data_IF_187540048140
#
_entry.id   IF_187540048140
#
_cell.length_a   1.000
_cell.length_b   1.000
_cell.length_c   1.000
_cell.angle_alpha   90.00
_cell.angle_beta   90.00
_cell.angle_gamma   90.00
#
_symmetry.space_group_name_H-M   'P 1'
#
loop_
_entity.id
_entity.type
_entity.pdbx_description
1 polymer ?
#
# COMPACT_ATOMS: atom_id res chain seq x y z
N UNK A 1 -3.71 -1.26 -17.53
CA UNK A 1 -4.38 0.02 -18.61
C UNK A 1 -3.67 0.49 -20.25
N UNK A 2 -2.56 0.39 -20.26
CA UNK A 2 -1.53 0.32 -21.06
C UNK A 2 -2.14 -0.52 -22.16
N UNK A 3 -2.59 -1.84 -21.97
CA UNK A 3 -2.98 -2.81 -22.73
C UNK A 3 -4.35 -3.19 -22.80
N UNK A 4 -5.18 -2.39 -22.27
CA UNK A 4 -6.50 -2.79 -21.35
C UNK A 4 -7.59 -2.00 -22.27
N UNK A 5 -8.75 -2.45 -22.34
CA UNK A 5 -9.80 -1.48 -22.70
C UNK A 5 -10.86 -0.65 -21.60
N UNK A 6 -9.39 -0.72 -20.47
CA UNK A 6 -10.20 0.03 -19.14
C UNK A 6 -9.12 1.48 -18.97
N UNK A 7 -10.18 2.49 -18.80
CA UNK A 7 -9.58 3.78 -18.78
C UNK A 7 -9.17 4.30 -17.17
N UNK A 8 -8.20 4.75 -17.08
CA UNK A 8 -7.66 5.43 -15.78
C UNK A 8 -9.13 6.39 -15.33
N UNK A 9 -9.29 7.07 -16.58
CA UNK A 9 -10.17 8.54 -15.77
C UNK A 9 -11.50 8.18 -16.23
N UNK A 10 -12.02 6.89 -16.50
CA UNK A 10 -13.35 6.46 -16.78
C UNK A 10 -14.02 6.35 -15.28
N UNK A 11 -15.46 7.13 -15.39
CA UNK A 11 -15.99 7.58 -14.17
C UNK A 11 -16.57 6.46 -13.70
N UNK A 12 -17.05 6.04 -12.67
CA UNK A 12 -17.07 4.94 -12.01
C UNK A 12 -18.21 5.71 -10.89
N UNK A 13 -19.26 4.70 -10.32
CA UNK A 13 -20.02 5.11 -8.83
C UNK A 13 -19.84 4.51 -7.85
N UNK A 14 -20.06 4.85 -6.89
CA UNK A 14 -20.41 4.39 -5.67
C UNK A 14 -21.80 3.82 -5.76
N UNK A 15 -22.29 2.62 -5.33
CA UNK A 15 -23.59 1.83 -4.94
C UNK A 15 -23.11 0.75 -4.13
N UNK A 16 -24.32 1.04 -3.23
CA UNK A 16 -25.07 0.51 -1.94
C UNK A 16 -24.48 -1.18 -1.97
N UNK A 17 -24.56 -1.61 -3.55
CA UNK A 17 -23.63 -2.90 -3.52
C UNK A 17 -22.39 -3.05 -3.65
N UNK A 18 -21.27 -2.62 -3.30
CA UNK A 18 -20.03 -1.61 -3.13
C UNK A 18 -20.10 -1.30 -1.60
N UNK A 19 -20.97 -1.13 -0.97
CA UNK A 19 -20.57 -0.78 0.40
C UNK A 19 -19.92 -2.06 1.32
N UNK A 20 -19.06 -1.46 2.27
CA UNK A 20 -18.34 -2.42 3.22
C UNK A 20 -18.03 -1.81 4.21
N UNK A 21 -17.87 -2.29 5.19
CA UNK A 21 -17.50 -1.50 6.62
C UNK A 21 -16.34 -1.44 6.50
N UNK A 22 -15.43 -0.36 7.40
CA UNK A 22 -13.71 -0.73 7.77
C UNK A 22 -13.35 0.55 7.33
N UNK A 23 -12.44 0.60 6.70
CA UNK A 23 -11.13 1.27 6.34
C UNK A 23 -11.51 2.38 5.61
N UNK A 24 -11.50 3.81 5.48
CA UNK A 24 -11.69 4.50 3.86
C UNK A 24 -12.75 5.30 4.49
N UNK A 25 -13.24 6.29 3.83
CA UNK A 25 -14.23 7.29 3.48
C UNK A 25 -15.39 7.19 3.01
N UNK A 26 -15.33 6.37 1.88
CA UNK A 26 -16.48 6.34 1.07
C UNK A 26 -17.39 6.11 1.33
N UNK A 27 -17.56 5.06 2.65
CA UNK A 27 -18.93 4.06 3.18
C UNK A 27 -19.43 5.80 3.71
N UNK A 28 -19.33 6.68 3.96
CA UNK A 28 -19.92 7.25 4.99
C UNK A 28 -20.47 8.66 3.96
N UNK A 29 -20.22 8.05 2.69
CA UNK A 29 -20.81 8.96 1.48
C UNK A 29 -22.00 8.61 1.25
N UNK A 30 -22.95 9.84 0.35
CA UNK A 30 -24.28 9.21 -0.04
C UNK A 30 -24.38 8.62 -1.02
N UNK A 31 -25.13 7.47 -1.98
CA UNK A 31 -24.86 6.82 -3.08
C UNK A 31 -25.00 7.55 -3.85
N UNK A 32 -24.06 6.93 -4.98
CA UNK A 32 -24.03 8.08 -6.39
C UNK A 32 -22.88 8.84 -6.84
N UNK A 33 -22.28 8.69 -5.34
CA UNK A 33 -21.07 9.63 -5.86
C UNK A 33 -19.97 9.40 -6.97
N UNK A 34 -19.79 9.76 -7.71
CA UNK A 34 -18.87 9.29 -8.78
C UNK A 34 -17.69 10.17 -9.02
N UNK A 35 -16.06 9.00 -9.01
CA UNK A 35 -15.06 9.52 -9.07
C UNK A 35 -14.49 8.76 -10.53
N UNK A 36 -13.30 9.46 -11.03
CA UNK A 36 -12.51 8.60 -11.92
C UNK A 36 -11.93 7.22 -11.28
N UNK A 37 -11.04 6.52 -11.96
CA UNK A 37 -11.01 5.36 -11.79
C UNK A 37 -9.86 4.96 -11.16
N UNK A 38 -8.73 6.29 -11.14
CA UNK A 38 -7.70 6.78 -10.71
C UNK A 38 -7.81 7.41 -9.34
N UNK A 39 -8.75 8.01 -9.37
CA UNK A 39 -9.71 8.86 -7.76
C UNK A 39 -9.90 7.82 -6.92
N UNK A 40 -10.30 6.36 -7.58
CA UNK A 40 -10.60 5.59 -6.14
C UNK A 40 -9.13 4.92 -6.15
N UNK A 41 -8.20 4.52 -6.77
CA UNK A 41 -7.32 3.96 -7.16
C UNK A 41 -6.48 4.53 -5.72
N UNK A 42 -6.48 5.88 -5.53
CA UNK A 42 -6.02 6.69 -4.96
C UNK A 42 -6.40 6.63 -3.25
N UNK A 43 -7.57 6.32 -3.24
CA UNK A 43 -8.50 6.22 -2.20
C UNK A 43 -8.29 4.91 -1.38
N UNK A 44 -7.70 4.23 -2.52
CA UNK A 44 -7.57 2.73 -2.09
C UNK A 44 -6.24 2.28 -1.59
N UNK A 45 -5.59 2.92 -1.68
CA UNK A 45 -3.70 3.32 -1.17
C UNK A 45 -4.15 4.45 0.05
N UNK A 46 -4.23 5.50 0.00
CA UNK A 46 -3.81 6.36 0.67
C UNK A 46 -4.27 6.36 1.89
N UNK A 47 -5.98 5.91 2.16
CA UNK A 47 -7.13 5.92 2.91
C UNK A 47 -6.97 4.23 3.29
N UNK A 48 -6.56 3.18 2.60
CA UNK A 48 -6.89 2.07 2.28
C UNK A 48 -8.46 1.81 2.26
N UNK A 49 -9.25 2.83 1.66
CA UNK A 49 -10.57 2.64 1.30
C UNK A 49 -11.57 0.91 0.88
N UNK A 50 -11.85 0.74 1.65
CA UNK A 50 -12.30 -0.64 1.30
C UNK A 50 -13.53 -0.31 0.12
N UNK A 51 -14.05 0.31 0.11
CA UNK A 51 -15.37 0.79 -1.20
C UNK A 51 -14.67 0.93 -2.49
N UNK A 52 -13.71 1.58 -2.42
CA UNK A 52 -12.61 1.88 -3.45
C UNK A 52 -12.27 0.93 -3.87
N UNK A 53 -11.79 -0.09 -2.82
CA UNK A 53 -11.30 -1.28 -3.32
C UNK A 53 -12.05 -2.47 -3.80
N UNK A 54 -13.36 -2.20 -3.74
CA UNK A 54 -14.46 -3.12 -4.11
C UNK A 54 -14.88 -2.82 -5.55
N UNK A 55 -14.89 -1.35 -5.44
CA UNK A 55 -15.33 -0.55 -7.20
C UNK A 55 -14.50 -0.85 -7.98
N UNK A 56 -12.94 -0.65 -7.43
CA UNK A 56 -12.27 -1.02 -8.58
C UNK A 56 -12.05 -2.65 -9.14
N UNK A 57 -11.95 -3.75 -7.87
CA UNK A 57 -12.28 -5.02 -8.15
C UNK A 57 -13.25 -5.48 -9.33
N UNK A 58 -14.84 -5.03 -9.03
CA UNK A 58 -15.66 -4.87 -10.11
C UNK A 58 -14.98 -4.13 -11.35
N UNK A 59 -14.83 -3.17 -11.22
CA UNK A 59 -14.60 -2.52 -12.29
C UNK A 59 -13.77 -3.52 -13.57
N UNK A 60 -12.34 -3.97 -12.81
CA UNK A 60 -11.68 -4.59 -13.63
C UNK A 60 -11.66 -6.29 -13.61
N UNK A 61 -12.05 -6.78 -12.73
CA UNK A 61 -12.56 -8.44 -12.34
C UNK A 61 -11.28 -8.72 -12.54
N UNK A 62 -11.72 -9.94 -10.98
CA UNK A 62 -10.70 -10.87 -10.36
C UNK A 62 -9.87 -11.36 -11.41
N UNK A 63 -10.39 -12.16 -12.19
CA UNK A 63 -9.55 -12.80 -13.20
C UNK A 63 -8.73 -12.37 -14.22
N UNK A 64 -8.93 -10.75 -14.48
CA UNK A 64 -7.86 -9.77 -15.46
C UNK A 64 -6.99 -9.41 -13.87
N UNK A 65 -7.47 -9.03 -13.07
CA UNK A 65 -6.32 -8.81 -11.57
C UNK A 65 -5.55 -10.04 -11.63
N UNK A 66 -5.61 -11.34 -11.69
CA UNK A 66 -4.77 -12.32 -11.31
C UNK A 66 -4.34 -13.09 -12.67
N UNK A 67 -4.30 -12.52 -13.61
CA UNK A 67 -4.00 -12.88 -14.92
C UNK A 67 -2.12 -11.83 -15.14
N UNK A 68 -2.97 -10.56 -14.52
CA UNK A 68 -1.80 -9.68 -14.84
C UNK A 68 -0.83 -9.55 -13.41
N UNK A 69 -1.35 -10.45 -12.40
CA UNK A 69 -0.28 -10.58 -11.38
C UNK A 69 0.67 -12.03 -11.90
N UNK A 70 0.12 -12.65 -12.38
CA UNK A 70 0.54 -13.80 -13.16
C UNK A 70 1.68 -13.28 -14.15
N UNK A 71 1.34 -12.92 -14.93
CA UNK A 71 2.29 -12.14 -16.07
C UNK A 71 3.30 -11.54 -15.48
N UNK A 72 3.19 -10.58 -14.58
CA UNK A 72 4.04 -9.85 -13.61
C UNK A 72 4.95 -10.45 -12.87
N UNK A 73 4.96 -12.01 -12.86
CA UNK A 73 5.44 -13.10 -12.14
C UNK A 73 5.90 -13.12 -10.61
N UNK A 74 4.49 -12.46 -10.12
CA UNK A 74 4.25 -12.51 -8.71
C UNK A 74 3.42 -14.16 -8.24
N UNK A 75 4.01 -15.22 -7.71
CA UNK A 75 3.94 -16.53 -8.06
C UNK A 75 2.78 -17.15 -6.72
N UNK A 76 3.48 -16.04 -5.88
CA UNK A 76 2.54 -16.72 -4.52
C UNK A 76 1.79 -15.86 -3.87
N UNK A 77 0.95 -14.71 -5.01
CA UNK A 77 0.29 -13.45 -5.21
C UNK A 77 -1.10 -13.71 -5.62
N UNK A 78 -1.92 -13.69 -5.05
CA UNK A 78 -3.50 -14.24 -5.50
C UNK A 78 -4.42 -13.23 -5.03
N UNK A 79 -5.62 -12.81 -5.67
CA UNK A 79 -6.66 -12.10 -5.47
C UNK A 79 -7.80 -13.42 -5.47
N UNK A 80 -8.61 -13.57 -4.24
CA UNK A 80 -9.35 -14.45 -3.99
C UNK A 80 -10.68 -14.06 -4.18
N UNK A 81 -11.34 -12.96 -3.60
CA UNK A 81 -12.29 -12.25 -3.48
C UNK A 81 -12.12 -10.68 -3.44
N UNK A 82 -13.40 -9.67 -3.36
CA UNK A 82 -13.71 -8.85 -3.14
C UNK A 82 -13.51 -8.55 -1.40
N UNK A 83 -13.68 -7.47 -0.75
CA UNK A 83 -13.98 -7.16 0.82
C UNK A 83 -15.07 -7.85 0.77
N UNK A 84 -15.01 -8.83 1.96
CA UNK A 84 -16.41 -8.75 2.28
C UNK A 84 -16.20 -9.88 3.76
N UNK A 85 -16.14 -9.31 4.75
CA UNK A 85 -15.95 -10.00 6.12
C UNK A 85 -16.49 -10.64 6.42
N UNK A 86 -18.18 -10.78 6.23
CA UNK A 86 -19.02 -11.80 6.69
C UNK A 86 -19.06 -12.99 5.76
N UNK A 87 -18.68 -13.24 4.61
CA UNK A 87 -18.63 -13.84 3.39
C UNK A 87 -17.36 -14.39 3.19
N UNK A 88 -16.16 -14.12 3.94
CA UNK A 88 -14.42 -14.30 3.22
C UNK A 88 -13.78 -13.84 4.26
N UNK A 89 -13.19 -14.93 4.46
CA UNK A 89 -12.09 -15.24 6.00
C UNK A 89 -10.29 -14.24 5.38
N UNK A 90 -10.67 -14.42 3.64
CA UNK A 90 -9.39 -13.86 3.00
C UNK A 90 -9.48 -12.63 1.83
N UNK A 91 -9.49 -11.83 1.74
CA UNK A 91 -9.34 -11.00 0.45
C UNK A 91 -8.22 -11.51 -0.60
N UNK A 92 -7.06 -11.52 -0.20
CA UNK A 92 -6.32 -12.11 -1.06
C UNK A 92 -5.10 -12.62 -0.11
N UNK A 93 -3.85 -13.48 -1.39
CA UNK A 93 -2.84 -14.36 -0.69
C UNK A 93 -1.46 -13.36 -1.00
N UNK A 94 -0.85 -13.68 -0.34
CA UNK A 94 0.74 -12.91 -0.74
C UNK A 94 1.53 -13.32 0.01
N UNK A 95 3.16 -12.91 0.05
CA UNK A 95 4.02 -13.55 0.51
C UNK A 95 4.98 -11.86 0.30
N UNK A 96 6.16 -12.04 1.62
CA UNK A 96 6.81 -10.68 1.94
C UNK A 96 7.61 -10.21 0.92
N UNK A 97 8.04 -11.79 -0.11
CA UNK A 97 9.16 -11.96 -1.02
C UNK A 97 8.15 -10.70 -2.66
N UNK A 98 6.95 -11.39 -2.52
CA UNK A 98 6.29 -10.74 -3.78
C UNK A 98 5.76 -9.66 -3.55
N UNK A 99 6.10 -8.93 -2.41
CA UNK A 99 5.19 -7.86 -1.87
C UNK A 99 6.52 -6.84 -1.98
N UNK A 100 7.65 -7.59 -1.81
CA UNK A 100 8.71 -6.47 -1.87
C UNK A 100 9.25 -6.25 -3.70
N UNK A 101 9.43 -7.68 -4.40
CA UNK A 101 9.19 -7.62 -5.23
C UNK A 101 8.57 -6.26 -6.44
N UNK A 102 7.24 -6.42 -5.99
CA UNK A 102 6.27 -5.58 -6.58
C UNK A 102 7.25 -3.84 -6.48
N UNK A 103 7.75 -3.47 -4.70
CA UNK A 103 8.11 -2.21 -5.34
C UNK A 103 9.94 -2.01 -5.58
N UNK A 104 9.87 -2.97 -5.55
CA UNK A 104 11.47 -3.23 -6.43
C UNK A 104 11.41 -3.13 -8.10
N UNK A 105 10.49 -3.45 -8.40
CA UNK A 105 10.03 -3.08 -9.62
C UNK A 105 9.59 -1.50 -10.14
N UNK A 106 8.81 -0.99 -9.52
CA UNK A 106 8.59 0.09 -9.21
C UNK A 106 9.44 1.60 -9.33
N UNK A 107 10.43 1.21 -8.11
CA UNK A 107 11.92 1.16 -7.79
C UNK A 107 12.88 1.64 -9.22
N UNK A 108 13.12 0.38 -10.29
CA UNK A 108 14.06 0.22 -11.03
C UNK A 108 13.27 0.79 -12.58
N UNK A 109 11.49 1.50 -12.42
CA UNK A 109 10.42 1.72 -13.74
C UNK A 109 10.10 0.67 -14.37
N UNK A 110 10.41 -0.85 -13.92
CA UNK A 110 9.83 -1.69 -14.53
C UNK A 110 8.37 -2.23 -14.98
N UNK A 111 7.85 -1.83 -13.90
CA UNK A 111 6.56 -2.81 -13.36
C UNK A 111 6.01 -1.63 -14.52
N UNK A 112 4.92 -2.72 -15.40
CA UNK A 112 4.58 -2.51 -16.63
C UNK A 112 5.38 -1.65 -17.77
N UNK A 113 5.24 -0.20 -17.26
CA UNK A 113 5.67 0.89 -17.76
C UNK A 113 6.76 1.67 -16.64
N UNK A 114 7.94 2.72 -17.58
CA UNK A 114 8.00 3.62 -16.60
C UNK A 114 7.28 4.89 -16.04
N UNK A 115 5.97 5.14 -17.03
CA UNK A 115 5.00 6.22 -16.93
C UNK A 115 4.36 5.65 -15.39
N UNK A 116 4.06 4.06 -15.70
CA UNK A 116 2.77 3.48 -15.09
C UNK A 116 3.96 3.71 -13.49
N UNK A 117 5.05 3.53 -12.97
CA UNK A 117 5.86 2.78 -12.16
C UNK A 117 5.71 4.12 -11.48
N UNK A 118 6.01 5.03 -12.16
CA UNK A 118 5.86 6.54 -11.56
C UNK A 118 4.87 7.03 -11.12
N UNK A 119 4.08 6.91 -11.71
CA UNK A 119 2.31 7.18 -11.32
C UNK A 119 1.98 6.37 -10.30
N UNK A 120 1.93 5.54 -9.60
CA UNK A 120 2.32 4.04 -8.63
C UNK A 120 2.89 4.70 -7.72
N UNK A 121 3.97 4.88 -8.16
CA UNK A 121 4.96 5.85 -6.74
C UNK A 121 4.43 6.82 -6.00
N UNK A 122 3.87 7.75 -7.00
CA UNK A 122 3.40 9.10 -6.68
C UNK A 122 2.26 9.01 -5.47
N UNK A 123 1.51 7.61 -6.06
CA UNK A 123 0.30 7.70 -5.04
C UNK A 123 0.68 6.49 -3.62
N UNK A 124 1.61 5.71 -3.55
CA UNK A 124 2.57 5.22 -2.85
C UNK A 124 3.28 6.10 -1.56
N UNK A 125 3.22 6.99 -2.36
CA UNK A 125 4.01 8.32 -1.24
C UNK A 125 2.71 9.22 -0.40
N UNK A 126 1.67 8.98 -0.72
CA UNK A 126 0.67 9.85 -0.25
C UNK A 126 0.23 9.06 1.12
N UNK A 127 0.12 7.99 1.06
CA UNK A 127 -0.36 6.83 1.93
C UNK A 127 -0.17 7.70 3.48
N UNK A 128 -1.05 7.86 4.17
CA UNK A 128 -1.93 8.28 5.46
C UNK A 128 -1.34 7.27 6.56
N UNK A 129 -1.66 5.87 6.46
CA UNK A 129 -1.25 5.04 7.92
C UNK A 129 0.66 4.50 8.09
N UNK A 130 0.65 5.95 8.69
CA UNK A 130 2.53 5.60 9.22
C UNK A 130 2.53 5.15 11.03
N UNK A 131 1.97 3.09 10.69
CA UNK A 131 1.80 2.82 11.89
C UNK A 131 3.13 2.09 12.09
N UNK A 132 3.98 1.67 10.97
CA UNK A 132 4.66 0.85 11.09
C UNK A 132 6.18 1.40 10.62
N UNK A 133 6.55 1.41 9.15
CA UNK A 133 8.05 1.97 8.65
C UNK A 133 8.30 3.22 8.53
N UNK A 134 7.88 4.26 8.83
CA UNK A 134 7.97 5.64 9.37
C UNK A 134 7.75 6.09 10.82
N UNK A 135 7.12 4.87 11.83
CA UNK A 135 6.61 5.43 12.83
C UNK A 135 7.75 5.74 13.82
N UNK A 136 8.91 5.55 13.98
CA UNK A 136 9.77 5.78 14.94
C UNK A 136 10.96 6.47 14.25
N UNK A 137 11.04 6.49 12.80
CA UNK A 137 11.74 7.63 12.25
C UNK A 137 12.00 9.21 12.64
N UNK A 138 13.33 9.89 12.86
CA UNK A 138 13.37 10.84 12.84
C UNK A 138 12.42 12.28 12.21
N UNK A 139 11.19 12.50 13.48
CA UNK A 139 10.74 13.61 12.33
C UNK A 139 11.19 14.54 11.51
N UNK A 140 12.49 15.37 12.36
CA UNK A 140 13.00 16.26 11.50
C UNK A 140 13.31 15.20 9.99
N UNK A 141 13.36 14.38 9.34
CA UNK A 141 13.54 14.11 8.01
C UNK A 141 12.51 13.46 7.19
N UNK A 142 11.48 13.75 7.84
CA UNK A 142 10.20 13.83 7.34
C UNK A 142 9.19 14.90 7.01
N UNK A 143 9.80 15.99 7.48
CA UNK A 143 8.82 17.05 7.69
C UNK A 143 9.55 18.45 7.03
N UNK A 144 9.12 18.79 5.96
CA UNK A 144 9.92 19.53 4.74
C UNK A 144 9.29 21.31 5.45
N UNK A 145 8.26 21.09 5.83
CA UNK A 145 7.52 22.10 6.67
C UNK A 145 7.89 22.94 7.75
N UNK A 146 8.72 22.19 8.65
CA UNK A 146 8.99 22.74 10.12
C UNK A 146 10.43 22.95 9.68
N UNK A 147 11.55 21.97 8.65
CA UNK A 147 12.54 22.92 8.77
C UNK A 147 12.73 23.65 7.14
N UNK A 148 12.09 24.04 6.72
CA UNK A 148 12.16 25.05 5.70
C UNK A 148 13.43 24.11 4.16
N UNK A 149 13.48 22.99 4.71
CA UNK A 149 14.32 22.51 3.56
C UNK A 149 13.83 21.49 2.43
N UNK A 150 14.24 21.12 1.46
CA UNK A 150 13.66 19.88 0.91
C UNK A 150 13.70 18.24 1.70
N UNK A 151 12.57 18.08 1.32
CA UNK A 151 12.18 16.32 2.09
C UNK A 151 13.13 15.39 1.61
N UNK A 152 14.03 15.39 3.30
CA UNK A 152 15.65 14.60 2.56
C UNK A 152 15.29 12.93 2.59
N UNK A 153 13.85 12.62 3.52
CA UNK A 153 13.81 10.90 3.74
C UNK A 153 12.22 11.09 3.15
N UNK A 154 11.73 10.47 1.99
CA UNK A 154 10.21 9.93 1.73
C UNK A 154 10.06 8.44 1.69
N UNK A 155 8.49 8.22 1.82
CA UNK A 155 8.17 6.61 1.62
C UNK A 155 7.00 6.51 1.17
N UNK A 156 7.05 5.55 0.37
CA UNK A 156 5.91 5.25 -0.48
C UNK A 156 5.75 3.40 0.15
N UNK A 157 5.16 3.88 0.52
CA UNK A 157 4.29 2.24 0.99
C UNK A 157 2.74 2.03 1.30
N UNK A 158 2.25 0.75 1.74
CA UNK A 158 1.16 0.40 1.81
C UNK A 158 0.79 -0.48 2.81
N UNK A 159 0.19 -0.61 3.62
CA UNK A 159 -0.24 -0.88 5.26
C UNK A 159 -1.12 -2.06 4.99
N UNK A 160 -1.11 -3.04 5.64
CA UNK A 160 -2.97 -3.82 6.00
C UNK A 160 -2.51 -4.45 6.90
N UNK A 161 -4.11 -4.69 7.57
CA UNK A 161 -4.60 -4.73 9.20
C UNK A 161 -5.69 -5.43 9.44
N UNK A 162 -5.72 -6.49 9.66
CA UNK A 162 -6.72 -7.87 10.26
C UNK A 162 -6.38 -8.04 11.37
N UNK A 163 -7.65 -9.14 11.39
CA UNK A 163 -7.62 -9.13 13.32
C UNK A 163 -6.92 -9.84 13.61
N UNK A 164 -5.84 -10.85 13.02
CA UNK A 164 -4.48 -11.83 13.17
C UNK A 164 -3.43 -11.23 12.33
N UNK A 165 -3.14 -9.95 11.89
CA UNK A 165 -2.39 -10.23 11.02
C UNK A 165 -1.96 -8.28 10.82
N UNK A 166 -0.97 -7.40 10.98
CA UNK A 166 -0.72 -6.14 11.09
C UNK A 166 0.87 -6.32 10.09
N UNK A 167 0.59 -5.56 9.13
CA UNK A 167 1.69 -5.99 7.45
C UNK A 167 1.62 -4.21 7.35
N UNK A 168 3.12 -4.14 6.42
CA UNK A 168 3.68 -2.49 5.82
C UNK A 168 4.43 -3.24 5.22
N UNK A 169 4.57 -2.15 4.10
CA UNK A 169 5.76 -2.44 3.00
C UNK A 169 5.94 -1.51 1.70
N UNK A 170 6.83 -1.21 1.29
CA UNK A 170 6.96 -0.18 0.76
C UNK A 170 8.75 0.34 0.39
N UNK A 171 8.99 1.65 -0.29
CA UNK A 171 10.30 2.28 -0.15
C UNK A 171 10.57 3.23 0.37
N UNK A 172 11.51 2.84 1.08
CA UNK A 172 12.07 4.09 1.97
C UNK A 172 13.13 4.96 0.85
N UNK A 173 13.12 6.39 0.72
CA UNK A 173 14.14 6.68 -0.16
C UNK A 173 14.91 7.98 0.29
N UNK A 174 16.55 7.54 0.41
CA UNK A 174 17.55 8.07 1.56
C UNK A 174 18.50 9.14 0.11
N UNK A 175 19.16 9.94 0.74
CA UNK A 175 20.36 10.73 -0.15
C UNK A 175 21.17 9.40 -0.65
N UNK A 176 21.61 8.14 0.29
CA UNK A 176 22.59 7.20 -0.34
C UNK A 176 21.36 6.28 -1.40
N UNK A 177 20.69 6.33 -1.87
CA UNK A 177 19.14 5.99 -2.46
C UNK A 177 18.41 4.91 -1.85
N UNK A 178 17.29 4.59 -2.39
CA UNK A 178 16.44 3.45 -1.81
C UNK A 178 16.58 2.09 -1.45
N UNK A 179 16.22 2.13 -0.47
CA UNK A 179 15.57 0.94 -0.33
C UNK A 179 14.23 -0.01 -0.04
N UNK A 180 14.19 -0.99 -0.21
CA UNK A 180 12.80 -1.60 -0.11
C UNK A 180 12.98 -2.42 1.03
N UNK A 181 11.59 -2.10 2.10
CA UNK A 181 11.21 -2.99 3.51
C UNK A 181 10.10 -3.47 3.29
N UNK A 182 9.76 -4.44 3.92
CA UNK A 182 8.46 -5.73 3.80
C UNK A 182 8.35 -6.28 5.14
N UNK A 183 8.02 -5.90 6.43
CA UNK A 183 7.49 -6.23 7.36
C UNK A 183 5.76 -6.82 7.28
N UNK A 184 5.90 -8.55 7.55
CA UNK A 184 4.14 -9.07 7.89
C UNK A 184 4.07 -9.79 9.51
N UNK A 185 3.39 -9.65 10.01
CA UNK A 185 3.27 -10.06 11.24
C UNK A 185 1.65 -10.58 11.17
N UNK A 186 1.76 -11.66 12.00
CA UNK A 186 0.84 -12.78 11.83
C UNK A 186 0.47 -13.37 13.45
N UNK A 187 -1.06 -14.16 13.69
CA UNK A 187 -0.59 -14.99 14.65
C UNK A 187 -0.38 -14.14 16.19
N UNK A 188 -0.56 -13.30 16.23
CA UNK A 188 -0.32 -12.32 17.82
C UNK A 188 -2.28 -12.66 18.44
N UNK A 189 -2.21 -12.50 19.74
CA UNK A 189 -3.78 -13.12 20.33
C UNK A 189 -4.18 -11.59 20.47
N UNK A 190 -3.71 -10.52 20.13
CA UNK A 190 -4.60 -8.98 20.66
C UNK A 190 -4.84 -8.83 19.03
N UNK A 191 -6.12 -8.69 19.00
CA UNK A 191 -7.20 -8.39 17.57
C UNK A 191 -7.37 -7.29 17.73
N UNK A 192 -6.94 -5.41 18.85
CA UNK A 192 -7.52 -4.54 18.76
C UNK A 192 -6.84 -4.02 18.01
N UNK A 193 -7.36 -2.59 17.12
CA UNK A 193 -6.59 -1.96 16.54
C UNK A 193 -6.46 -0.78 16.93
N UNK A 194 -5.35 -0.20 17.62
CA UNK A 194 -4.87 0.88 18.53
C UNK A 194 -3.14 0.78 17.88
N UNK A 195 -2.96 2.35 17.92
CA UNK A 195 -1.57 2.90 17.78
C UNK A 195 -0.60 1.98 18.39
N UNK A 196 -0.26 1.58 19.63
CA UNK A 196 0.58 1.03 20.17
C UNK A 196 0.23 -0.77 20.28
N UNK A 197 -0.17 -1.12 19.34
CA UNK A 197 -0.24 -2.93 18.98
C UNK A 197 1.30 -3.13 19.00
N UNK A 198 1.46 -3.69 20.01
CA UNK A 198 3.06 -4.90 19.85
C UNK A 198 3.44 -4.77 18.02
N UNK A 199 2.80 -5.33 17.07
CA UNK A 199 3.16 -5.48 15.84
C UNK A 199 3.69 -4.28 15.25
N UNK A 200 2.68 -3.19 15.52
CA UNK A 200 2.93 -1.91 15.12
C UNK A 200 4.43 -1.10 15.91
N UNK A 201 4.62 -1.79 16.89
CA UNK A 201 5.62 -0.88 17.65
C UNK A 201 6.88 -1.65 17.71
N UNK A 202 6.66 -2.88 17.49
CA UNK A 202 8.36 -3.48 17.13
C UNK A 202 8.48 -3.52 15.85
N UNK A 203 7.22 -3.27 14.67
CA UNK A 203 7.52 -3.33 13.34
C UNK A 203 8.49 -2.10 13.10
N UNK A 204 7.79 -0.91 13.70
CA UNK A 204 8.42 0.87 14.27
C UNK A 204 10.21 0.40 14.61
N UNK A 205 10.28 -0.10 15.75
CA UNK A 205 11.68 -0.41 15.88
C UNK A 205 12.63 -0.83 14.96
N UNK A 206 11.81 -2.15 14.50
CA UNK A 206 12.89 -2.92 13.28
C UNK A 206 13.43 -1.97 12.20
N UNK A 207 12.36 -1.16 11.80
CA UNK A 207 12.36 -0.36 10.88
C UNK A 207 12.87 0.62 11.25
N UNK A 208 13.04 1.21 12.42
CA UNK A 208 14.27 2.42 12.57
C UNK A 208 15.97 1.93 12.60
N UNK A 209 15.94 0.98 12.94
CA UNK A 209 17.16 -0.23 13.29
C UNK A 209 17.61 -0.22 11.74
N UNK A 210 16.59 -0.70 10.77
CA UNK A 210 17.47 -0.77 9.66
C UNK A 210 17.83 0.50 9.18
N UNK A 211 16.81 1.62 9.17
CA UNK A 211 16.69 3.00 8.62
C UNK A 211 18.66 3.50 9.23
N UNK A 212 18.84 3.59 10.54
CA UNK A 212 19.78 3.90 11.06
C UNK A 212 20.86 3.02 10.50
N UNK A 213 20.99 1.68 10.89
CA UNK A 213 22.36 1.23 9.60
C UNK A 213 22.54 1.57 8.33
N UNK A 214 21.15 1.91 7.61
CA UNK A 214 21.38 1.90 6.41
C UNK A 214 21.95 3.29 5.62
N UNK A 215 21.96 4.71 7.01
CA UNK A 215 22.38 5.63 6.83
C UNK A 215 23.75 5.81 7.32
N UNK A 216 23.99 5.09 8.03
CA UNK A 216 25.33 5.20 8.94
C UNK A 216 26.08 4.12 7.48
N UNK A 217 25.67 3.47 7.08
CA UNK A 217 26.86 2.96 5.98
C UNK A 217 26.66 3.29 4.65
N UNK A 218 26.17 4.71 4.78
CA UNK A 218 25.57 5.11 3.39
C UNK A 218 25.20 4.76 2.37
N UNK A 219 24.10 3.55 2.63
CA UNK A 219 23.41 2.58 1.18
C UNK A 219 24.45 1.58 0.92
N UNK A 220 26.00 1.33 1.93
CA UNK A 220 26.46 0.37 1.57
C UNK A 220 26.36 -0.88 2.13
N UNK A 221 24.84 -1.71 1.81
CA UNK A 221 24.91 -2.89 2.66
C UNK A 221 25.60 -3.73 1.62
N UNK A 222 26.42 -5.03 2.28
CA UNK A 222 27.15 -5.85 1.93
C UNK A 222 26.11 -7.44 2.10
#
# INVERSE_FOLDING_TARGET
MENGTKDLYEKLKYTKKNYINGSGVIQSLDEGVEMTAINFAKLMIIVSDNVATNILIDYLGIDHINKTIQELGFKDTILHNKIDFEKYDKLGTTTPRDYGRLFELIAKKELISEEASNKMLDIFKMQHYNSMIVRDFPQYYLDSEDTGEEEIIYVASKSGSMDACRNDGGLVFTPYGPYVIVMFNKEFHDSLYYANHDATVYGGKVSRMIFDEFIALKGKIK
#
